data_IF_972595387917
#
_entry.id   IF_972595387917
#
_cell.length_a   1.000
_cell.length_b   1.000
_cell.length_c   1.000
_cell.angle_alpha   90.00
_cell.angle_beta   90.00
_cell.angle_gamma   90.00
#
_symmetry.space_group_name_H-M   'P 1'
#
loop_
_entity.id
_entity.type
_entity.pdbx_description
1 polymer ?
#
# COMPACT_ATOMS: atom_id res chain seq x y z
N UNK A 1 -16.54 10.83 -0.55
CA UNK A 1 -15.50 10.24 -0.78
C UNK A 1 -14.09 10.65 -1.99
N UNK A 2 -14.07 9.28 -2.86
CA UNK A 2 -13.19 9.09 -3.46
C UNK A 2 -12.57 10.48 -4.06
N UNK A 3 -13.28 11.45 -4.85
CA UNK A 3 -13.60 12.54 -5.34
C UNK A 3 -12.92 13.24 -4.42
N UNK A 4 -12.94 13.63 -3.28
CA UNK A 4 -12.32 14.32 -2.43
C UNK A 4 -10.85 14.11 -1.98
N UNK A 5 -10.54 13.04 -1.53
CA UNK A 5 -9.52 12.59 -1.37
C UNK A 5 -8.23 12.30 -2.64
N UNK A 6 -9.11 12.13 -4.00
CA UNK A 6 -8.32 12.06 -5.29
C UNK A 6 -7.98 13.48 -5.24
N UNK A 7 -9.01 14.28 -4.96
CA UNK A 7 -8.65 15.68 -5.36
C UNK A 7 -7.32 16.50 -4.62
N UNK A 8 -7.03 15.65 -3.43
CA UNK A 8 -6.26 16.38 -2.48
C UNK A 8 -4.81 15.91 -2.98
N UNK A 9 -4.55 15.64 -4.60
CA UNK A 9 -3.38 15.79 -5.73
C UNK A 9 -2.91 16.90 -5.74
N UNK A 10 -3.46 18.01 -5.53
CA UNK A 10 -3.57 19.35 -5.63
C UNK A 10 -2.70 20.05 -4.61
N UNK A 11 -2.34 19.43 -3.36
CA UNK A 11 -1.65 19.88 -2.36
C UNK A 11 0.12 19.73 -2.45
N UNK A 12 0.69 20.40 -2.01
CA UNK A 12 1.94 20.38 -2.37
C UNK A 12 2.90 19.70 -2.01
N UNK A 13 2.58 18.43 -0.72
CA UNK A 13 3.40 18.07 -0.15
C UNK A 13 2.72 16.51 -0.72
N UNK A 14 2.14 16.67 -1.16
CA UNK A 14 1.53 15.11 -2.26
C UNK A 14 2.62 14.61 -3.39
N UNK A 15 3.14 14.15 -3.29
CA UNK A 15 3.87 13.32 -4.85
C UNK A 15 2.89 12.41 -5.74
N UNK A 16 2.10 11.37 -4.89
CA UNK A 16 1.29 10.46 -5.40
C UNK A 16 0.11 10.49 -4.22
N UNK A 17 -1.51 10.87 -4.76
CA UNK A 17 -2.31 10.33 -3.91
C UNK A 17 -3.56 9.33 -5.48
N UNK A 18 -3.71 8.54 -4.42
CA UNK A 18 -5.35 7.49 -5.52
C UNK A 18 -5.79 7.02 -4.27
N UNK A 19 -6.92 7.23 -4.30
CA UNK A 19 -8.30 6.31 -4.08
C UNK A 19 -9.02 5.80 -4.75
N UNK A 20 -9.30 4.70 -4.32
CA UNK A 20 -9.82 3.83 -5.39
C UNK A 20 -11.08 2.13 -4.21
N UNK A 21 -12.44 1.74 -4.82
CA UNK A 21 -12.42 0.48 -4.25
C UNK A 21 -11.41 -0.40 -4.78
N UNK A 22 -11.34 -1.46 -3.92
CA UNK A 22 -10.59 -2.55 -3.84
C UNK A 22 -10.97 -3.50 -5.62
N UNK A 23 -9.94 -4.18 -5.81
CA UNK A 23 -10.32 -4.77 -6.96
C UNK A 23 -10.51 -6.29 -6.47
N UNK A 24 -10.18 -7.18 -5.72
CA UNK A 24 -9.59 -7.96 -5.18
C UNK A 24 -9.37 -8.24 -3.58
N UNK A 25 -9.77 -8.96 -2.49
CA UNK A 25 -9.45 -8.68 -1.28
C UNK A 25 -8.72 -10.44 -1.34
N UNK A 26 -7.49 -10.69 -0.77
CA UNK A 26 -6.80 -12.29 -0.80
C UNK A 26 -6.82 -12.94 0.22
N UNK A 27 -6.90 -11.86 1.51
CA UNK A 27 -6.77 -12.82 2.45
C UNK A 27 -7.94 -12.29 3.33
N UNK A 28 -8.55 -13.00 4.49
CA UNK A 28 -10.00 -13.36 4.97
C UNK A 28 -9.88 -13.22 6.52
N UNK A 29 -10.46 -12.34 7.35
CA UNK A 29 -11.70 -11.85 7.02
C UNK A 29 -11.38 -9.90 6.67
N UNK A 30 -10.13 -9.57 5.51
CA UNK A 30 -10.27 -8.06 6.01
C UNK A 30 -11.83 -7.64 5.18
N UNK A 31 -12.64 -6.54 5.49
CA UNK A 31 -13.92 -5.97 5.42
C UNK A 31 -13.73 -4.85 4.42
N UNK A 32 -12.49 -4.06 4.29
CA UNK A 32 -11.95 -3.25 4.04
C UNK A 32 -12.73 -3.23 2.33
N UNK A 33 -13.32 -2.12 2.10
CA UNK A 33 -13.78 -1.95 0.40
C UNK A 33 -12.95 -0.85 -0.24
N UNK A 34 -12.25 -0.08 0.35
CA UNK A 34 -11.94 0.76 -0.41
C UNK A 34 -9.88 1.17 0.19
N UNK A 35 -9.00 1.57 -0.55
CA UNK A 35 -7.69 1.98 -0.53
C UNK A 35 -7.47 3.44 -0.92
N UNK A 36 -6.64 4.00 0.36
CA UNK A 36 -5.93 5.00 -0.12
C UNK A 36 -4.74 4.83 -0.32
N UNK A 37 -3.95 4.90 -1.47
CA UNK A 37 -2.23 4.73 -1.27
C UNK A 37 -1.77 6.34 -1.67
N UNK A 38 -0.70 7.00 -0.96
CA UNK A 38 -0.10 8.16 -0.97
C UNK A 38 1.35 8.39 -1.00
N UNK A 39 1.73 9.13 -1.84
CA UNK A 39 3.51 9.30 -1.20
C UNK A 39 3.38 10.98 -1.22
N UNK A 40 4.78 10.83 -0.34
CA UNK A 40 5.28 11.98 0.14
C UNK A 40 7.19 12.11 0.29
N UNK A 41 7.44 13.37 0.10
CA UNK A 41 8.64 13.29 0.17
C UNK A 41 9.70 13.12 1.88
N UNK A 42 9.00 13.25 2.25
CA UNK A 42 9.42 12.42 3.65
C UNK A 42 8.28 12.56 4.83
N UNK A 43 8.60 12.42 6.13
CA UNK A 43 7.71 12.35 7.64
C UNK A 43 7.56 13.30 7.63
N UNK A 44 8.24 14.76 7.62
CA UNK A 44 7.38 15.54 8.11
C UNK A 44 6.49 15.90 6.52
N UNK A 45 6.88 16.16 5.33
CA UNK A 45 5.69 16.34 4.10
C UNK A 45 4.42 15.41 4.71
N UNK A 46 4.32 14.33 5.31
CA UNK A 46 3.68 13.07 5.52
C UNK A 46 2.76 14.02 6.77
N UNK A 47 3.71 14.38 8.10
CA UNK A 47 3.09 15.13 8.48
C UNK A 47 2.06 16.23 8.53
N UNK A 48 2.90 17.04 7.49
CA UNK A 48 2.66 18.64 6.73
C UNK A 48 1.39 18.43 6.20
N UNK A 49 0.96 17.46 5.50
CA UNK A 49 -0.40 16.87 4.58
C UNK A 49 -1.57 16.09 5.73
N UNK A 50 -1.01 15.66 6.68
CA UNK A 50 -2.42 15.25 7.56
C UNK A 50 -2.76 16.42 8.23
N UNK A 51 -1.86 17.22 8.80
CA UNK A 51 -2.25 18.69 9.42
C UNK A 51 -2.73 19.40 8.36
N UNK A 52 -3.29 19.62 6.88
CA UNK A 52 -3.57 20.33 6.00
C UNK A 52 -5.18 20.68 6.53
N UNK A 53 -5.42 21.89 6.08
CA UNK A 53 -6.57 21.83 6.53
C UNK A 53 -7.89 21.15 5.28
N UNK A 54 -7.47 21.62 3.94
CA UNK A 54 -8.29 20.68 3.00
C UNK A 54 -8.06 18.96 3.01
N UNK A 55 -7.08 18.83 3.60
CA UNK A 55 -6.99 17.26 4.30
C UNK A 55 -7.76 16.81 5.44
N UNK A 56 -7.97 17.54 6.61
CA UNK A 56 -8.82 18.15 7.07
C UNK A 56 -10.23 17.96 6.93
N UNK A 57 -10.78 18.53 6.12
CA UNK A 57 -11.38 19.30 5.50
C UNK A 57 -12.40 17.84 5.17
N UNK A 58 -11.46 17.07 3.56
CA UNK A 58 -12.36 15.97 3.18
C UNK A 58 -12.40 14.88 3.99
N UNK A 59 -11.53 14.56 5.15
CA UNK A 59 -11.65 13.60 6.22
C UNK A 59 -13.01 13.70 6.51
N UNK A 60 -13.21 14.96 7.69
CA UNK A 60 -14.49 14.94 8.20
C UNK A 60 -15.66 15.40 7.62
N UNK A 61 -15.76 15.54 6.32
CA UNK A 61 -16.96 15.71 5.26
C UNK A 61 -17.13 14.58 4.15
N UNK A 62 -16.15 13.73 4.51
CA UNK A 62 -16.18 12.89 3.15
C UNK A 62 -15.87 11.21 3.49
N UNK A 63 -14.91 11.37 4.54
CA UNK A 63 -14.67 9.89 5.10
C UNK A 63 -15.06 9.24 6.49
N UNK A 64 -15.13 10.28 7.11
CA UNK A 64 -15.94 10.36 8.82
C UNK A 64 -17.07 9.56 8.75
N UNK A 65 -18.21 10.60 7.53
CA UNK A 65 -19.38 10.24 7.89
C UNK A 65 -19.96 8.88 7.19
N UNK A 66 -18.82 8.10 6.26
CA UNK A 66 -19.59 6.59 5.62
C UNK A 66 -18.63 5.61 6.12
N UNK A 67 -17.34 6.07 7.18
CA UNK A 67 -16.73 5.03 6.58
C UNK A 67 -16.61 4.36 8.08
N UNK A 68 -17.24 3.52 8.47
CA UNK A 68 -17.08 2.25 9.87
C UNK A 68 -15.79 2.15 10.48
N UNK A 69 -14.59 1.89 9.70
CA UNK A 69 -13.34 1.76 10.10
C UNK A 69 -12.64 2.10 8.35
N UNK A 70 -11.60 2.66 9.79
CA UNK A 70 -10.30 3.16 9.17
C UNK A 70 -8.76 2.05 9.46
N UNK A 71 -8.09 2.21 8.85
CA UNK A 71 -6.52 1.25 8.99
C UNK A 71 -6.09 2.16 8.41
N UNK A 72 -4.47 2.59 8.73
CA UNK A 72 -3.72 3.47 7.92
C UNK A 72 -2.00 2.93 8.49
N UNK A 73 -1.53 2.91 7.74
CA UNK A 73 0.32 2.09 7.61
C UNK A 73 0.86 2.61 6.98
N UNK A 74 1.93 3.64 8.11
CA UNK A 74 2.51 4.61 7.26
C UNK A 74 4.29 3.93 6.89
N UNK A 75 4.90 3.77 6.24
CA UNK A 75 6.64 3.32 6.12
C UNK A 75 7.29 3.74 5.35
N UNK A 76 8.75 4.14 5.71
CA UNK A 76 9.49 4.56 4.71
C UNK A 76 9.89 3.46 3.40
N UNK A 77 9.45 3.96 2.49
CA UNK A 77 10.13 2.74 1.49
C UNK A 77 11.62 2.25 0.93
N UNK A 78 11.90 1.35 1.37
CA UNK A 78 13.25 0.52 1.32
C UNK A 78 14.30 1.33 0.42
N UNK A 79 13.36 1.50 -0.69
CA UNK A 79 14.00 2.13 -2.18
C UNK A 79 13.29 3.81 -2.77
N UNK A 80 14.28 4.89 -3.18
CA UNK A 80 12.94 5.66 -3.79
C UNK A 80 12.63 4.83 -5.13
N UNK A 81 11.41 4.53 -5.41
CA UNK A 81 10.87 3.66 -6.70
C UNK A 81 10.93 4.56 -7.83
N UNK A 82 11.28 4.04 -9.05
CA UNK A 82 11.83 4.79 -10.43
C UNK A 82 10.63 5.56 -10.85
N UNK A 83 9.34 5.14 -10.22
CA UNK A 83 8.13 5.80 -11.06
C UNK A 83 7.72 5.96 -9.66
N UNK A 84 7.60 7.46 -9.27
CA UNK A 84 6.84 8.26 -8.37
C UNK A 84 5.54 7.92 -8.38
N UNK A 85 4.81 8.51 -9.13
CA UNK A 85 3.75 8.00 -9.90
C UNK A 85 2.88 6.83 -10.69
N UNK A 86 2.33 6.02 -10.41
CA UNK A 86 2.28 4.81 -10.95
C UNK A 86 1.15 4.98 -12.02
N UNK A 87 1.07 5.04 -13.20
CA UNK A 87 0.07 5.67 -14.30
C UNK A 87 -0.70 5.30 -14.14
N UNK A 88 -1.85 6.04 -14.41
CA UNK A 88 -3.62 5.20 -14.87
C UNK A 88 -3.66 3.69 -15.36
N UNK A 89 -4.23 2.83 -14.85
CA UNK A 89 -4.58 1.60 -14.98
C UNK A 89 -3.96 0.58 -14.68
N UNK A 90 -2.68 1.01 -14.06
CA UNK A 90 -1.48 0.36 -12.86
C UNK A 90 -2.33 -0.56 -12.23
N UNK A 91 -1.84 -1.73 -12.04
CA UNK A 91 -2.38 -2.43 -11.01
C UNK A 91 -1.69 -2.44 -9.60
N UNK A 92 -1.83 -2.38 -8.66
CA UNK A 92 -0.91 -2.57 -7.17
C UNK A 92 -1.70 -3.30 -6.41
N UNK A 93 -0.94 -4.45 -5.79
CA UNK A 93 -0.92 -5.43 -4.96
C UNK A 93 -0.40 -4.73 -3.71
N UNK A 94 -0.93 -4.38 -2.78
CA UNK A 94 -0.60 -3.79 -1.22
C UNK A 94 -0.79 -5.19 -0.27
N UNK A 95 0.51 -5.14 0.37
CA UNK A 95 0.46 -6.48 1.37
C UNK A 95 1.24 -5.80 2.84
N UNK A 96 0.04 -6.33 3.61
CA UNK A 96 0.24 -5.92 5.21
C UNK A 96 0.61 -7.35 6.21
N UNK A 97 1.59 -6.65 6.93
CA UNK A 97 2.23 -8.04 7.76
C UNK A 97 2.13 -7.76 9.05
N UNK A 98 1.35 -8.48 9.98
CA UNK A 98 1.43 -8.45 11.25
C UNK A 98 2.38 -9.85 11.85
N UNK A 99 3.34 -9.03 12.48
CA UNK A 99 4.54 -10.64 12.68
C UNK A 99 4.21 -10.80 14.09
N UNK A 100 4.55 -12.23 14.89
CA UNK A 100 4.21 -12.28 15.94
C UNK A 100 4.95 -11.77 17.04
N UNK A 101 4.85 -11.57 18.32
CA UNK A 101 5.57 -10.93 19.09
C UNK A 101 6.73 -11.54 19.65
N UNK A 102 7.85 -11.11 19.69
CA UNK A 102 9.31 -11.23 20.37
C UNK A 102 10.13 -11.71 19.27
N UNK A 103 9.93 -11.29 17.89
CA UNK A 103 11.05 -11.53 17.36
C UNK A 103 11.78 -10.63 17.12
N UNK A 104 13.57 -11.25 17.08
CA UNK A 104 14.83 -10.64 16.64
C UNK A 104 14.76 -9.71 15.59
N UNK A 105 15.44 -8.72 15.36
CA UNK A 105 15.77 -8.14 14.46
C UNK A 105 16.18 -8.07 13.07
N UNK A 106 16.39 -9.58 12.92
CA UNK A 106 17.20 -10.30 12.62
C UNK A 106 15.67 -10.61 11.54
N UNK A 107 14.98 -11.36 12.01
CA UNK A 107 13.64 -12.11 11.51
C UNK A 107 12.93 -10.92 10.67
N UNK A 108 13.06 -10.14 10.93
CA UNK A 108 12.10 -8.67 10.43
C UNK A 108 13.09 -8.54 9.31
N UNK A 109 14.43 -8.33 9.23
CA UNK A 109 15.05 -8.01 8.13
C UNK A 109 15.21 -9.23 7.54
N UNK A 110 15.08 -10.55 7.67
CA UNK A 110 14.35 -11.85 6.69
C UNK A 110 13.14 -11.77 5.92
N UNK A 111 12.37 -11.06 6.55
CA UNK A 111 10.99 -10.76 5.86
C UNK A 111 11.40 -9.53 4.95
N UNK A 112 11.74 -8.40 5.19
CA UNK A 112 12.03 -7.76 4.10
C UNK A 112 12.75 -7.74 3.06
N UNK A 113 13.99 -8.52 3.52
CA UNK A 113 14.46 -9.00 2.30
C UNK A 113 14.08 -10.26 1.47
N UNK A 114 13.16 -11.31 1.55
CA UNK A 114 12.25 -12.30 0.96
C UNK A 114 11.39 -10.89 -0.08
N UNK A 115 10.82 -9.84 0.53
CA UNK A 115 9.69 -9.36 0.17
C UNK A 115 10.62 -8.34 -1.26
N UNK A 116 11.81 -7.82 -0.96
CA UNK A 116 12.85 -6.69 -1.69
C UNK A 116 12.91 -7.73 -2.88
N UNK A 117 13.79 -9.18 -3.00
CA UNK A 117 14.06 -9.79 -3.39
C UNK A 117 12.80 -10.65 -4.49
N UNK A 118 11.51 -10.26 -4.43
CA UNK A 118 10.14 -10.58 -5.38
C UNK A 118 10.26 -10.02 -6.97
N UNK A 119 11.01 -8.85 -7.06
CA UNK A 119 10.99 -8.41 -8.09
C UNK A 119 11.90 -8.81 -8.99
N UNK A 120 13.06 -9.69 -8.58
CA UNK A 120 14.11 -10.64 -9.48
C UNK A 120 13.47 -11.95 -9.85
N UNK A 121 12.94 -12.10 -8.93
CA UNK A 121 11.95 -13.46 -9.23
C UNK A 121 11.15 -13.72 -10.00
N UNK A 122 10.13 -12.98 -9.76
CA UNK A 122 8.84 -12.58 -10.58
C UNK A 122 8.98 -11.59 -11.88
N UNK A 123 9.38 -12.19 -12.76
CA UNK A 123 8.73 -11.30 -13.77
C UNK A 123 7.54 -10.68 -14.20
N UNK A 124 7.21 -9.20 -14.06
CA UNK A 124 6.12 -8.53 -14.55
C UNK A 124 6.08 -7.48 -12.88
N UNK A 125 6.43 -8.17 -12.09
CA UNK A 125 6.48 -6.93 -11.07
C UNK A 125 7.09 -5.24 -11.85
N UNK A 126 6.66 -4.54 -11.94
CA UNK A 126 7.12 -3.51 -12.78
C UNK A 126 8.04 -2.66 -11.38
N UNK A 127 7.13 -2.57 -10.20
CA UNK A 127 7.87 -1.84 -8.91
C UNK A 127 7.77 -2.53 -7.56
N UNK A 128 8.49 -2.86 -6.98
CA UNK A 128 8.34 -3.07 -5.58
C UNK A 128 8.99 -2.38 -4.40
N UNK A 129 8.15 -1.70 -3.55
CA UNK A 129 8.78 -1.08 -2.43
C UNK A 129 8.28 -1.88 -1.02
N UNK A 130 8.79 -1.81 0.02
CA UNK A 130 8.43 -2.14 1.48
C UNK A 130 9.29 -1.38 2.66
N UNK A 131 8.69 -1.55 4.08
CA UNK A 131 9.38 -0.93 4.93
C UNK A 131 8.35 -0.94 6.50
N UNK A 132 9.00 -0.94 7.13
CA UNK A 132 8.51 -1.06 8.48
C UNK A 132 7.53 0.23 8.96
N UNK A 133 6.38 -0.19 9.74
CA UNK A 133 5.46 1.13 9.81
C UNK A 133 6.03 1.79 11.01
N UNK A 134 6.07 3.16 11.42
CA UNK A 134 5.55 4.17 12.32
C UNK A 134 4.45 4.70 12.54
N UNK A 135 3.32 4.25 11.99
CA UNK A 135 1.99 4.73 13.29
C UNK A 135 1.24 3.77 13.32
N UNK A 136 1.74 2.88 14.60
CA UNK A 136 1.78 1.93 15.01
C UNK A 136 -0.26 1.92 15.23
N UNK A 137 -0.28 3.73 15.90
CA UNK A 137 -1.80 3.70 16.94
C UNK A 137 -2.99 3.35 15.57
N UNK A 138 -3.10 3.10 14.65
CA UNK A 138 -3.36 3.44 13.21
C UNK A 138 -3.55 2.38 12.44
N UNK A 139 -2.62 0.89 12.93
CA UNK A 139 -1.94 0.11 11.81
C UNK A 139 -2.53 -1.56 12.40
N UNK A 140 -3.64 -1.66 13.21
CA UNK A 140 -3.96 -2.42 14.29
C UNK A 140 -3.31 -4.08 13.97
N UNK A 141 -2.02 -3.47 14.60
CA UNK A 141 -0.50 -4.75 14.62
C UNK A 141 -0.18 -5.23 13.74
N UNK A 142 -0.14 -4.29 12.28
CA UNK A 142 0.59 -5.01 11.13
C UNK A 142 1.60 -3.66 11.58
N UNK A 143 2.86 -4.30 11.12
CA UNK A 143 4.30 -3.78 11.19
C UNK A 143 5.67 -3.98 10.28
N UNK A 144 4.71 -4.43 9.14
CA UNK A 144 5.44 -4.35 7.99
C UNK A 144 4.79 -4.08 6.39
N UNK A 145 4.59 -3.16 6.09
CA UNK A 145 4.17 -2.86 5.19
C UNK A 145 4.93 -3.16 3.71
N UNK A 146 4.17 -3.66 1.96
CA UNK A 146 4.80 -3.21 0.74
C UNK A 146 3.65 -2.76 0.06
N UNK A 147 4.37 -2.54 -1.62
CA UNK A 147 3.40 -2.41 -2.50
C UNK A 147 4.23 -2.92 -3.74
N UNK A 148 3.63 -3.55 -4.57
CA UNK A 148 4.18 -4.23 -5.76
C UNK A 148 3.31 -3.43 -6.84
N UNK A 149 3.82 -2.63 -7.71
CA UNK A 149 3.12 -2.01 -8.99
C UNK A 149 3.36 -3.01 -10.58
N UNK A 150 1.78 -3.43 -11.12
CA UNK A 150 2.20 -3.72 -12.19
C UNK A 150 1.56 -3.15 -13.40
N UNK A 151 1.46 -2.98 -14.58
CA UNK A 151 1.60 -2.50 -15.97
C UNK A 151 0.21 -2.32 -16.27
N UNK A 152 -1.28 -3.21 -15.60
CA UNK A 152 -2.15 -4.13 -15.91
C UNK A 152 -2.98 -4.87 -15.11
N UNK A 153 -4.08 -5.27 -14.99
CA UNK A 153 -4.24 -6.74 -13.88
C UNK A 153 -4.00 -7.83 -14.71
N UNK A 154 -3.55 -7.35 -16.30
CA UNK A 154 -3.09 -8.97 -17.01
C UNK A 154 -1.98 -9.29 -16.60
N UNK A 155 -0.85 -8.60 -16.62
CA UNK A 155 0.10 -8.88 -15.76
C UNK A 155 0.33 -9.52 -14.48
N UNK A 156 -0.53 -8.34 -13.61
CA UNK A 156 -1.10 -8.76 -12.19
C UNK A 156 -1.20 -10.21 -12.10
N UNK A 157 -2.30 -10.86 -12.93
CA UNK A 157 -3.00 -12.07 -12.98
C UNK A 157 -1.57 -12.98 -13.21
N UNK A 158 -0.88 -12.58 -14.29
CA UNK A 158 -0.08 -13.95 -15.02
C UNK A 158 1.00 -13.74 -13.82
N UNK A 159 1.85 -12.84 -12.78
CA UNK A 159 2.54 -13.37 -11.82
C UNK A 159 1.84 -14.05 -11.10
N UNK A 160 0.21 -14.04 -10.44
CA UNK A 160 -0.34 -14.85 -9.62
C UNK A 160 -0.63 -16.52 -9.83
N UNK A 161 -0.67 -16.48 -11.37
CA UNK A 161 -0.55 -17.90 -11.79
C UNK A 161 0.72 -18.55 -11.46
N UNK A 162 1.95 -17.67 -10.95
CA UNK A 162 3.20 -18.23 -10.68
C UNK A 162 3.20 -18.13 -9.49
N UNK A 163 1.85 -18.70 -9.11
CA UNK A 163 1.01 -18.96 -7.33
C UNK A 163 2.03 -19.88 -6.55
N UNK A 164 3.47 -20.72 -7.06
CA UNK A 164 3.90 -21.67 -6.58
C UNK A 164 5.63 -21.17 -5.91
N UNK A 165 6.17 -20.20 -6.96
CA UNK A 165 7.07 -19.53 -6.80
C UNK A 165 7.00 -18.31 -5.64
N UNK A 166 5.50 -17.93 -5.40
CA UNK A 166 5.12 -16.73 -4.26
C UNK A 166 4.83 -17.72 -3.18
N UNK A 167 4.51 -18.67 -3.28
CA UNK A 167 4.30 -19.29 -1.85
C UNK A 167 5.48 -19.84 -1.46
N UNK A 168 6.74 -20.52 -2.29
CA UNK A 168 7.80 -20.93 -1.85
C UNK A 168 8.67 -19.59 -0.84
N UNK A 169 8.52 -18.43 -1.62
CA UNK A 169 9.15 -17.15 -0.93
C UNK A 169 7.84 -17.07 0.56
N UNK A 170 6.58 -16.75 0.74
CA UNK A 170 6.22 -16.94 1.62
C UNK A 170 6.23 -18.27 2.51
N UNK A 171 6.26 -19.16 2.71
CA UNK A 171 6.58 -20.49 3.53
C UNK A 171 8.30 -19.89 4.72
N UNK A 172 9.39 -18.95 3.49
CA UNK A 172 10.58 -19.02 4.38
C UNK A 172 10.25 -18.14 5.25
N UNK A 173 9.30 -17.44 5.65
CA UNK A 173 8.82 -16.22 6.27
C UNK A 173 7.76 -16.57 7.08
N UNK A 174 7.21 -17.61 6.92
CA UNK A 174 5.60 -17.82 7.58
C UNK A 174 5.47 -18.11 8.94
N UNK A 175 6.64 -18.29 9.83
CA UNK A 175 6.51 -18.84 10.39
C UNK A 175 6.88 -17.26 11.53
N UNK A 176 7.31 -16.46 11.24
CA UNK A 176 7.10 -15.43 11.86
C UNK A 176 6.10 -14.41 11.49
N UNK A 177 5.25 -14.71 11.10
CA UNK A 177 4.02 -14.17 10.52
C UNK A 177 2.38 -14.45 11.39
N UNK A 178 1.94 -13.53 11.98
CA UNK A 178 0.61 -14.19 12.77
C UNK A 178 0.06 -13.82 11.66
N UNK A 179 -0.39 -12.42 11.17
CA UNK A 179 -1.18 -12.31 10.44
C UNK A 179 -1.25 -11.21 8.78
N UNK A 180 -1.60 -11.66 8.14
CA UNK A 180 -1.47 -10.76 6.35
C UNK A 180 -2.96 -10.18 5.84
N UNK A 181 -2.68 -9.25 5.62
CA UNK A 181 -3.27 -7.94 4.58
C UNK A 181 -3.10 -8.25 3.32
N UNK A 182 -3.67 -8.75 2.66
CA UNK A 182 -3.18 -8.68 0.87
C UNK A 182 -4.51 -7.74 0.10
N UNK A 183 -3.97 -7.00 -0.35
CA UNK A 183 -5.37 -6.36 -1.33
C UNK A 183 -4.99 -5.84 -2.59
N UNK A 184 -5.82 -5.80 -3.15
CA UNK A 184 -5.16 -5.24 -5.19
C UNK A 184 -6.31 -4.06 -5.25
N UNK A 185 -5.60 -2.69 -5.97
CA UNK A 185 -6.81 -2.44 -6.50
C UNK A 185 -5.71 -1.67 -8.18
N UNK A 186 -6.81 -1.66 -8.64
CA UNK A 186 -6.48 -0.25 -9.93
C UNK A 186 -6.11 1.15 -9.48
N UNK A 187 -4.94 1.38 -10.13
CA UNK A 187 -4.94 3.43 -10.19
C UNK A 187 -5.60 3.72 -11.20
N UNK A 188 -6.47 4.57 -10.37
CA UNK A 188 -8.17 5.24 -11.04
C UNK A 188 -7.77 6.13 -12.33
N UNK A 189 -8.04 6.67 -13.64
CA UNK A 189 -7.30 7.54 -14.10
C UNK A 189 -7.83 8.66 -13.58
N UNK A 190 -7.03 9.90 -13.52
CA UNK A 190 -7.32 10.88 -12.50
C UNK A 190 -8.29 11.83 -13.59
N UNK A 191 -9.34 12.47 -12.32
CA UNK A 191 -10.32 13.37 -13.10
C UNK A 191 -9.57 14.71 -13.70
N UNK A 192 -9.25 14.66 -14.68
CA UNK A 192 -8.72 15.77 -15.54
C UNK A 192 -9.57 16.63 -15.38
N UNK A 193 -9.06 17.63 -14.37
CA UNK A 193 -9.71 18.91 -14.40
C UNK A 193 -9.64 19.18 -15.45
N UNK A 194 -10.98 19.25 -16.05
CA UNK A 194 -10.97 19.75 -17.50
C UNK A 194 -11.40 21.33 -17.09
N UNK A 195 -10.44 22.48 -17.18
CA UNK A 195 -10.94 23.50 -17.67
C UNK A 195 -9.39 24.44 -18.15
#
# INVERSE_FOLDING_TARGET
>A
MLNGLNGLVSLSQVIHISAAPLHRVRSSPSAFTHVLHSRYGSKEGLNAYAAHPDHVSVVKESVLPICEEVMAVDWVADRVPGTLAPPPGSAAKLTFLKLKENLADEAKSEIVDVIKGLSEKLPGIGQITVGENFSPARAKGFSIASIAFFKDLGELETVDVQTELVNVEKEKVREYVDSTIVVEFVVPSGLVSGL
#
